data_IF_180916244776
#
_entry.id   IF_180916244776
#
_cell.length_a   1.000
_cell.length_b   1.000
_cell.length_c   1.000
_cell.angle_alpha   90.00
_cell.angle_beta   90.00
_cell.angle_gamma   90.00
#
_symmetry.space_group_name_H-M   'P 1'
#
loop_
_entity.id
_entity.type
_entity.pdbx_description
1 polymer ?
#
# COMPACT_ATOMS: atom_id res chain seq x y z
N UNK A 1 19.67 15.72 10.03
CA UNK A 1 19.48 15.23 9.27
C UNK A 1 19.78 16.20 7.62
N UNK A 2 21.21 16.05 7.15
CA UNK A 2 21.26 16.71 6.18
C UNK A 2 21.40 16.08 4.65
N UNK A 3 20.78 17.01 3.65
CA UNK A 3 20.07 17.11 2.54
C UNK A 3 20.91 16.22 1.68
N UNK A 4 22.32 17.38 1.29
CA UNK A 4 23.23 16.16 0.28
C UNK A 4 23.56 14.91 0.88
N UNK A 5 23.06 14.25 1.67
CA UNK A 5 23.34 12.94 1.99
C UNK A 5 22.51 11.83 1.96
N UNK A 6 21.16 12.64 1.41
CA UNK A 6 19.88 12.53 1.25
C UNK A 6 19.02 12.19 0.09
N UNK A 7 18.90 10.64 -0.40
CA UNK A 7 18.18 10.41 -1.30
C UNK A 7 16.81 10.99 -1.72
N UNK A 8 16.89 12.44 -2.01
CA UNK A 8 15.68 13.07 -2.29
C UNK A 8 15.78 14.13 -3.73
N UNK A 9 14.70 14.24 -4.24
CA UNK A 9 14.70 15.13 -4.72
C UNK A 9 13.48 15.51 -5.74
N UNK A 10 13.05 17.02 -5.53
CA UNK A 10 12.08 17.92 -6.21
C UNK A 10 11.65 17.83 -7.63
N UNK A 11 10.92 17.76 -8.14
CA UNK A 11 10.26 17.73 -9.37
C UNK A 11 9.48 19.27 -9.79
N UNK A 12 9.89 19.53 -11.14
CA UNK A 12 8.98 21.45 -11.43
C UNK A 12 7.68 20.57 -12.48
N UNK A 13 7.95 19.32 -12.97
CA UNK A 13 6.86 19.21 -14.07
C UNK A 13 6.32 17.79 -13.48
N UNK A 14 5.45 17.50 -13.46
CA UNK A 14 4.82 16.31 -13.32
C UNK A 14 3.91 16.09 -14.40
N UNK A 15 3.42 14.56 -14.45
CA UNK A 15 3.17 13.90 -15.54
C UNK A 15 1.38 14.62 -15.52
N UNK A 16 1.00 14.63 -16.42
CA UNK A 16 -0.99 15.06 -16.37
C UNK A 16 -1.57 14.44 -15.75
N UNK A 17 -1.77 13.23 -15.48
CA UNK A 17 -2.42 12.10 -15.00
C UNK A 17 -2.72 12.66 -13.31
N UNK A 18 -1.77 13.48 -12.74
CA UNK A 18 -2.51 13.87 -11.29
C UNK A 18 -3.66 14.77 -11.54
N UNK A 19 -4.60 14.49 -10.91
CA UNK A 19 -5.56 15.47 -10.98
C UNK A 19 -6.11 16.38 -9.36
N UNK A 20 -5.50 15.39 -8.75
CA UNK A 20 -5.73 15.87 -6.79
C UNK A 20 -4.30 16.72 -6.66
N UNK A 21 -4.71 17.52 -6.06
CA UNK A 21 -3.31 18.63 -5.93
C UNK A 21 -2.35 18.17 -4.68
N UNK A 22 -3.35 17.06 -3.58
CA UNK A 22 -2.44 16.52 -3.21
C UNK A 22 -1.41 15.47 -3.60
N UNK A 23 -1.60 15.09 -4.95
CA UNK A 23 -1.02 13.94 -5.00
C UNK A 23 0.16 14.71 -6.08
N UNK A 24 -0.40 15.78 -6.96
CA UNK A 24 0.27 16.89 -7.46
C UNK A 24 1.86 17.40 -6.69
N UNK A 25 1.35 17.80 -5.45
CA UNK A 25 2.22 17.96 -4.57
C UNK A 25 3.37 17.08 -3.62
N UNK A 26 2.57 15.58 -4.00
CA UNK A 26 3.72 14.55 -3.08
C UNK A 26 4.39 14.17 -4.73
N UNK A 27 4.10 14.42 -5.60
CA UNK A 27 4.97 14.51 -6.77
C UNK A 27 6.11 15.39 -7.21
N UNK A 28 5.30 16.66 -6.41
CA UNK A 28 6.56 18.04 -7.02
C UNK A 28 7.85 17.75 -6.12
N UNK A 29 6.92 17.24 -4.77
CA UNK A 29 7.99 17.05 -3.73
C UNK A 29 9.17 16.10 -3.43
N UNK A 30 8.79 15.07 -4.48
CA UNK A 30 9.44 14.07 -4.28
C UNK A 30 9.20 12.89 -3.15
N UNK A 31 8.24 13.14 -2.69
CA UNK A 31 7.38 12.02 -1.51
C UNK A 31 7.31 10.89 -2.12
N UNK A 32 6.65 10.70 -3.53
CA UNK A 32 6.16 9.65 -4.17
C UNK A 32 6.69 9.75 -5.66
N UNK A 33 7.29 8.48 -6.52
CA UNK A 33 7.18 8.33 -7.51
C UNK A 33 5.90 7.26 -8.34
N UNK A 34 5.65 7.64 -9.19
CA UNK A 34 4.81 6.71 -10.21
C UNK A 34 5.36 5.91 -10.82
N UNK A 35 5.20 4.71 -10.58
CA UNK A 35 5.25 3.69 -11.57
C UNK A 35 4.36 3.60 -12.97
N UNK A 36 3.19 3.55 -12.43
CA UNK A 36 2.13 3.29 -13.00
C UNK A 36 0.71 3.34 -12.76
N UNK A 37 -0.46 3.64 -13.57
CA UNK A 37 -1.40 4.02 -12.63
C UNK A 37 -1.99 3.86 -11.67
N UNK A 38 -1.92 3.92 -10.49
CA UNK A 38 -2.43 3.81 -9.27
C UNK A 38 -1.01 3.00 -8.24
N UNK A 39 0.34 2.63 -9.53
CA UNK A 39 1.22 2.00 -8.27
C UNK A 39 2.15 2.94 -8.02
N UNK A 40 2.65 3.58 -6.82
CA UNK A 40 3.54 4.31 -6.60
C UNK A 40 4.93 3.47 -5.60
N UNK A 41 5.87 4.01 -6.13
CA UNK A 41 7.12 3.99 -5.30
C UNK A 41 7.23 4.95 -4.01
N UNK A 42 7.49 5.15 -2.68
CA UNK A 42 7.71 5.94 -1.61
C UNK A 42 8.86 5.94 -1.55
N UNK A 43 9.31 7.66 -1.70
CA UNK A 43 10.62 7.70 -1.72
C UNK A 43 10.82 8.10 -0.75
N UNK A 44 12.32 8.02 0.06
CA UNK A 44 12.55 7.76 1.57
C UNK A 44 12.02 9.14 2.79
N UNK A 45 11.49 10.26 2.19
CA UNK A 45 10.58 11.46 2.86
C UNK A 45 9.56 11.49 2.82
N UNK A 46 9.17 10.33 1.51
CA UNK A 46 7.34 9.69 1.95
C UNK A 46 6.98 8.52 2.47
N UNK A 47 8.30 7.77 2.69
CA UNK A 47 8.00 6.77 3.58
C UNK A 47 8.48 6.88 4.89
N UNK A 48 9.10 8.08 5.28
CA UNK A 48 9.04 8.70 6.65
C UNK A 48 7.99 9.36 7.13
N UNK A 49 7.28 10.13 6.14
CA UNK A 49 5.68 10.38 6.55
C UNK A 49 4.83 9.60 7.06
N UNK A 50 4.47 8.37 6.08
CA UNK A 50 3.97 6.92 6.09
C UNK A 50 4.09 6.72 7.75
N UNK A 51 5.73 6.42 8.05
CA UNK A 51 6.20 5.75 8.65
C UNK A 51 5.49 6.23 10.23
N UNK A 52 5.69 7.97 10.37
CA UNK A 52 4.74 8.47 11.37
C UNK A 52 3.13 8.34 11.57
N UNK A 53 2.49 8.03 10.37
CA UNK A 53 1.13 8.54 10.53
C UNK A 53 0.96 6.53 11.17
N UNK A 54 1.89 5.81 10.77
CA UNK A 54 1.54 4.22 11.45
C UNK A 54 1.99 4.14 12.52
N UNK A 55 2.67 4.77 12.83
CA UNK A 55 3.04 4.87 14.50
C UNK A 55 2.35 6.06 15.67
N UNK A 56 1.33 7.27 14.66
CA UNK A 56 0.18 7.37 15.52
C UNK A 56 -0.85 6.06 15.94
N UNK A 57 -1.17 5.67 14.52
CA UNK A 57 -2.22 4.93 14.52
C UNK A 57 -2.07 3.69 15.24
N UNK A 58 -0.78 2.83 15.38
CA UNK A 58 -0.61 2.24 16.27
C UNK A 58 -0.54 2.52 17.56
N UNK A 59 -0.14 3.49 18.23
CA UNK A 59 -0.31 3.84 19.64
C UNK A 59 -1.50 4.45 20.24
N UNK A 60 -2.82 4.79 19.01
CA UNK A 60 -3.51 4.83 19.67
C UNK A 60 -4.60 4.00 19.57
N UNK A 61 -4.43 2.76 18.71
CA UNK A 61 -4.56 1.15 18.94
C UNK A 61 -4.58 0.75 19.60
N UNK A 62 -3.18 0.38 20.41
CA UNK A 62 -2.59 -0.51 21.68
C UNK A 62 -2.93 0.31 22.58
N UNK A 63 -3.35 1.63 22.82
CA UNK A 63 -4.34 2.35 24.20
C UNK A 63 -5.82 2.21 24.07
N UNK A 64 -6.01 1.44 23.29
CA UNK A 64 -7.10 1.13 23.17
C UNK A 64 -7.29 -0.22 23.50
N UNK A 65 -6.32 -1.21 23.28
CA UNK A 65 -6.35 -2.33 23.85
C UNK A 65 -6.18 -3.51 22.95
N UNK A 66 -6.34 -3.23 21.86
CA UNK A 66 -5.96 -4.01 20.40
C UNK A 66 -4.63 -4.48 20.05
N UNK A 67 -4.45 -5.51 19.63
CA UNK A 67 -3.01 -5.79 19.28
C UNK A 67 -2.69 -5.93 18.11
N UNK A 68 -1.49 -5.72 17.52
CA UNK A 68 -0.72 -5.79 16.29
C UNK A 68 -0.77 -7.08 15.80
N UNK A 69 -1.23 -7.77 14.93
CA UNK A 69 -0.81 -8.87 14.18
C UNK A 69 -0.45 -8.57 12.32
N UNK A 70 0.34 -9.16 12.14
CA UNK A 70 1.05 -9.60 10.67
C UNK A 70 0.48 -10.40 9.87
N UNK A 71 -0.30 -10.40 9.64
CA UNK A 71 -1.16 -11.56 8.45
C UNK A 71 -0.56 -11.61 7.40
N UNK A 72 -0.47 -12.82 6.42
CA UNK A 72 0.22 -12.82 5.30
C UNK A 72 -0.74 -12.62 4.27
N UNK A 73 -0.05 -11.48 3.28
CA UNK A 73 -0.77 -10.90 1.75
C UNK A 73 -1.03 -12.01 1.17
N UNK A 74 -0.92 -12.76 0.69
CA UNK A 74 -1.35 -14.33 -0.03
C UNK A 74 -1.97 -15.20 1.01
N UNK A 75 -3.36 -15.49 0.23
CA UNK A 75 -4.06 -16.49 1.23
C UNK A 75 -4.70 -17.60 0.22
N UNK A 76 -4.90 -18.49 0.52
CA UNK A 76 -5.43 -20.01 0.08
C UNK A 76 -6.95 -19.28 -0.46
N UNK A 77 -7.48 -19.63 -1.57
CA UNK A 77 -8.14 -19.37 -2.26
C UNK A 77 -9.77 -19.87 -1.43
N UNK A 78 -9.32 -21.15 -1.00
CA UNK A 78 -10.51 -21.94 -0.29
C UNK A 78 -11.40 -20.83 0.72
N UNK A 79 -10.15 -20.42 1.69
CA UNK A 79 -10.66 -18.99 2.58
C UNK A 79 -11.97 -18.50 2.13
N UNK A 80 -11.68 -18.08 0.85
CA UNK A 80 -13.04 -16.76 -0.10
C UNK A 80 -13.78 -17.52 -0.40
N UNK A 81 -13.51 -18.80 -1.20
CA UNK A 81 -14.50 -19.92 -1.20
C UNK A 81 -15.54 -20.63 -0.03
N UNK A 82 -15.30 -20.78 1.03
CA UNK A 82 -16.04 -20.86 1.97
C UNK A 82 -16.75 -19.68 2.90
N UNK A 83 -16.45 -18.38 2.53
CA UNK A 83 -16.88 -16.96 2.78
C UNK A 83 -17.98 -16.91 1.53
N UNK A 84 -18.17 -17.17 0.84
CA UNK A 84 -19.12 -17.30 -0.51
C UNK A 84 -18.41 -15.48 -1.22
N UNK A 85 -17.28 -15.42 -0.70
CA UNK A 85 -16.41 -13.84 -1.14
C UNK A 85 -15.56 -14.21 -2.85
N UNK A 86 -15.59 -15.77 -3.00
CA UNK A 86 -14.64 -15.77 -4.09
C UNK A 86 -15.30 -15.36 -5.74
N UNK A 87 -16.12 -15.26 -5.92
CA UNK A 87 -17.24 -14.93 -6.64
C UNK A 87 -17.83 -13.70 -6.85
N UNK A 88 -18.44 -13.15 -5.63
CA UNK A 88 -18.78 -11.95 -5.37
C UNK A 88 -18.30 -10.82 -4.63
N UNK A 89 -16.90 -10.64 -5.05
CA UNK A 89 -16.01 -9.39 -4.74
C UNK A 89 -15.73 -8.85 -5.47
N UNK A 90 -16.04 -7.20 -5.42
CA UNK A 90 -16.19 -6.21 -6.64
C UNK A 90 -15.47 -5.59 -6.41
N UNK A 91 -13.99 -4.92 -6.99
CA UNK A 91 -13.41 -5.89 -8.48
C UNK A 91 -13.64 -7.21 -8.02
N UNK A 92 -12.88 -7.95 -9.00
CA UNK A 92 -12.54 -9.47 -8.82
C UNK A 92 -11.42 -9.77 -8.44
N UNK A 93 -10.89 -10.17 -7.55
CA UNK A 93 -10.25 -10.87 -6.73
C UNK A 93 -8.74 -11.05 -7.33
N UNK A 94 -7.54 -10.48 -6.88
CA UNK A 94 -6.42 -10.91 -7.73
C UNK A 94 -5.73 -12.25 -7.24
N UNK A 95 -5.94 -13.21 -8.36
CA UNK A 95 -5.55 -14.68 -7.79
C UNK A 95 -4.54 -14.93 -8.68
N UNK A 96 -3.58 -15.84 -8.67
CA UNK A 96 -2.90 -16.81 -9.09
C UNK A 96 -2.08 -18.18 -8.88
N UNK A 97 -1.87 -18.83 -9.11
CA UNK A 97 -1.21 -20.53 -9.25
C UNK A 97 0.25 -20.45 -8.65
N UNK A 98 0.55 -21.23 -7.46
CA UNK A 98 1.64 -21.29 -7.20
C UNK A 98 2.70 -22.07 -7.52
N UNK A 99 3.63 -22.59 -7.93
CA UNK A 99 5.02 -23.40 -8.73
C UNK A 99 3.95 -24.74 -8.05
N UNK A 100 3.32 -24.89 -7.16
CA UNK A 100 2.53 -26.34 -6.51
C UNK A 100 0.89 -26.78 -7.37
N UNK A 101 0.55 -25.30 -8.04
CA UNK A 101 -0.62 -25.41 -8.73
C UNK A 101 -1.79 -25.30 -7.42
N UNK A 102 -1.50 -24.63 -6.20
CA UNK A 102 -2.47 -24.24 -5.19
C UNK A 102 -3.12 -23.14 -6.07
N UNK A 103 -4.07 -23.24 -5.41
CA UNK A 103 -4.80 -21.42 -6.49
C UNK A 103 -4.59 -20.13 -5.06
N UNK A 104 -4.29 -19.25 -5.07
CA UNK A 104 -3.85 -18.12 -4.42
C UNK A 104 -4.62 -16.71 -4.76
N UNK A 105 -5.06 -16.36 -3.42
CA UNK A 105 -5.34 -14.86 -3.76
C UNK A 105 -4.49 -14.20 -2.87
N UNK A 106 -4.44 -12.56 -3.98
CA UNK A 106 -3.72 -11.15 -2.95
C UNK A 106 -4.93 -11.09 -2.15
N UNK A 107 -5.09 -10.95 -0.52
CA UNK A 107 -5.82 -10.74 -0.12
C UNK A 107 -6.51 -8.93 0.23
N UNK A 108 -7.10 -8.21 -0.36
CA UNK A 108 -7.46 -6.80 -0.25
C UNK A 108 -7.83 -6.48 1.06
N UNK A 109 -8.45 -7.49 2.26
CA UNK A 109 -8.50 -7.28 3.61
C UNK A 109 -8.28 -8.74 4.02
N UNK A 110 -7.92 -8.83 5.74
CA UNK A 110 -8.17 -9.63 6.20
C UNK A 110 -9.54 -9.75 7.67
N UNK A 111 -10.58 -9.05 7.28
CA UNK A 111 -11.78 -9.14 8.05
C UNK A 111 -12.34 -10.57 7.81
#
# INVERSE_FOLDING_TARGET
>A
MRLSKYFWKTFRDISSDAEMDSHKLLLKAGFIQQITSGIFNYTPMGWRSITKIKNIIREEMDSSGAFEVNLPVNQPIELWEKSGRAETFIPPLASFEDRRGNKMVIAPTHE
#
